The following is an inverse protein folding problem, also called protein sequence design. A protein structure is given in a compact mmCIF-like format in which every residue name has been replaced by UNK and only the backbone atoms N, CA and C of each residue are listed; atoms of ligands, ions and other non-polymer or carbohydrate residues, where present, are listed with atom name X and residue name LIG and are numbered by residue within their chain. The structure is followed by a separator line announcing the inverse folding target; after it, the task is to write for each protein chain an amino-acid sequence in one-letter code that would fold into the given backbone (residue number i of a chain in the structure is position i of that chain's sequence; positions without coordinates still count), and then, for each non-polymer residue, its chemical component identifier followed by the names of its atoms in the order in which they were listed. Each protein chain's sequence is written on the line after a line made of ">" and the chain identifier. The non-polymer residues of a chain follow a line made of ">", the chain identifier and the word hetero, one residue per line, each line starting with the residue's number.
data_IF_843736148208
#
_entry.id   IF_843736148208
#
_cell.length_a   1.000
_cell.length_b   1.000
_cell.length_c   1.000
_cell.angle_alpha   90.00
_cell.angle_beta   90.00
_cell.angle_gamma   90.00
#
_symmetry.space_group_name_H-M   'P 1'
#
loop_
_entity.id
_entity.type
_entity.pdbx_description
1 polymer ?
#
# COMPACT_ATOMS: atom_id res chain seq x y z
N UNK A 1 -30.21 15.17 1.09
CA UNK A 1 -29.00 15.58 0.30
C UNK A 1 -27.58 14.86 0.94
N UNK A 2 -26.95 13.65 0.18
CA UNK A 2 -25.98 13.22 0.75
C UNK A 2 -24.75 13.76 1.01
N UNK A 3 -24.17 14.32 2.19
CA UNK A 3 -22.97 15.44 2.31
C UNK A 3 -21.58 14.87 1.74
N UNK A 4 -20.74 15.82 1.16
CA UNK A 4 -19.47 15.38 0.37
C UNK A 4 -18.73 14.61 1.37
N UNK A 5 -18.99 14.30 2.85
CA UNK A 5 -18.34 13.35 3.58
C UNK A 5 -18.87 11.76 3.42
N UNK A 6 -20.32 11.95 2.72
CA UNK A 6 -20.72 10.31 2.89
C UNK A 6 -20.44 9.78 1.49
N UNK A 7 -20.16 10.68 0.22
CA UNK A 7 -19.12 9.92 -0.80
C UNK A 7 -18.00 9.77 -0.62
N UNK A 8 -16.96 10.69 0.08
CA UNK A 8 -15.56 10.09 0.25
C UNK A 8 -15.85 8.89 1.06
N UNK A 9 -16.95 8.56 2.35
CA UNK A 9 -16.88 7.51 2.61
C UNK A 9 -16.90 6.16 1.89
N UNK A 10 -18.48 5.95 1.04
CA UNK A 10 -18.68 5.14 0.24
C UNK A 10 -17.56 4.67 -0.63
N UNK A 11 -16.99 5.97 -1.33
CA UNK A 11 -15.75 5.99 -2.09
C UNK A 11 -14.87 4.98 -1.98
N UNK A 12 -14.40 5.10 -0.41
CA UNK A 12 -13.22 4.74 0.30
C UNK A 12 -13.31 3.20 1.00
N UNK A 13 -14.77 2.65 0.92
CA UNK A 13 -15.72 1.25 1.48
C UNK A 13 -16.04 0.71 0.09
N UNK A 14 -16.11 1.40 -1.33
CA UNK A 14 -15.86 0.28 -2.44
C UNK A 14 -14.63 0.07 -3.00
N UNK A 15 -13.20 0.99 -2.44
CA UNK A 15 -11.90 0.27 -3.20
C UNK A 15 -11.68 -0.45 -1.54
N UNK A 16 -11.56 -0.31 -0.59
CA UNK A 16 -11.43 -1.01 0.45
C UNK A 16 -11.90 -2.31 0.28
N UNK A 17 -13.06 -2.82 -0.23
CA UNK A 17 -14.00 -3.97 -0.41
C UNK A 17 -13.29 -4.33 -1.63
N UNK A 18 -12.79 -3.92 -2.54
CA UNK A 18 -11.91 -4.70 -3.68
C UNK A 18 -10.77 -5.02 -3.46
N UNK A 19 -9.82 -4.79 -2.63
CA UNK A 19 -8.76 -4.99 -1.83
C UNK A 19 -8.20 -5.41 -0.40
N UNK A 20 -9.74 -5.58 0.31
CA UNK A 20 -9.50 -6.14 1.96
C UNK A 20 -10.97 -6.73 2.42
N UNK A 21 -11.03 -7.48 3.04
CA UNK A 21 -12.67 -8.36 2.99
C UNK A 21 -12.92 -7.85 4.80
N UNK A 22 -12.56 -6.65 5.62
CA UNK A 22 -12.85 -6.06 6.05
C UNK A 22 -13.77 -6.64 7.39
N UNK A 23 -12.70 -7.80 7.92
CA UNK A 23 -13.54 -8.42 8.90
C UNK A 23 -13.33 -7.73 10.21
N UNK A 24 -14.50 -7.41 11.13
CA UNK A 24 -14.68 -6.40 12.07
C UNK A 24 -13.89 -6.94 13.34
N UNK A 25 -13.70 -8.19 13.45
CA UNK A 25 -12.78 -8.46 14.50
C UNK A 25 -11.08 -8.16 13.99
N UNK A 26 -11.22 -7.50 12.98
CA UNK A 26 -9.47 -7.10 12.63
C UNK A 26 -9.66 -5.62 12.28
N UNK A 27 -10.58 -5.24 11.84
CA UNK A 27 -10.57 -3.77 11.20
C UNK A 27 -10.67 -2.60 12.51
N UNK A 28 -9.46 -1.48 12.64
CA UNK A 28 -9.68 -0.72 13.27
C UNK A 28 -11.32 0.00 13.32
N UNK A 29 -11.17 0.51 14.52
CA UNK A 29 -12.68 1.21 14.89
C UNK A 29 -12.41 2.90 15.51
N UNK A 30 -13.07 3.47 14.82
CA UNK A 30 -13.43 5.42 15.28
C UNK A 30 -14.44 5.26 15.26
N UNK A 31 -14.59 5.55 16.43
CA UNK A 31 -15.70 5.76 17.45
C UNK A 31 -17.01 4.45 17.01
N UNK A 32 -18.03 4.81 16.41
CA UNK A 32 -18.76 3.68 15.88
C UNK A 32 -18.47 3.30 14.10
N UNK A 33 -17.68 4.13 13.74
CA UNK A 33 -17.62 3.85 12.31
C UNK A 33 -16.42 2.65 12.11
N UNK A 34 -16.76 1.29 11.52
CA UNK A 34 -15.33 0.83 10.90
C UNK A 34 -14.72 0.81 10.10
N UNK A 35 -13.60 0.93 10.03
CA UNK A 35 -12.20 1.45 8.61
C UNK A 35 -12.64 0.95 7.78
N UNK A 36 -12.33 0.99 6.44
CA UNK A 36 -12.46 0.86 5.10
C UNK A 36 -11.16 -0.49 5.25
N UNK A 37 -10.29 -0.87 5.61
CA UNK A 37 -9.56 -1.61 5.73
C UNK A 37 -8.87 -2.42 6.84
N UNK A 38 -8.43 -3.51 6.60
CA UNK A 38 -8.44 -4.40 8.41
C UNK A 38 -6.96 -3.66 8.73
N UNK A 39 -6.43 -3.55 9.55
CA UNK A 39 -5.11 -2.97 10.39
C UNK A 39 -4.18 -3.20 9.69
N UNK A 40 -3.84 -4.79 9.21
CA UNK A 40 -3.01 -5.08 8.29
C UNK A 40 -2.86 -4.18 7.07
N UNK A 41 -3.80 -4.06 5.87
CA UNK A 41 -4.20 -3.63 4.66
C UNK A 41 -4.05 -1.94 4.85
N UNK A 42 -4.22 -1.68 6.15
CA UNK A 42 -4.41 0.15 6.37
C UNK A 42 -3.12 0.73 6.53
N UNK A 43 -2.23 -0.60 7.53
CA UNK A 43 -0.88 -0.26 7.40
C UNK A 43 -0.31 -0.23 6.28
N UNK A 44 -0.26 -1.44 5.25
CA UNK A 44 0.28 -1.57 4.14
C UNK A 44 0.46 -0.23 3.02
N UNK A 45 -1.24 0.17 3.05
CA UNK A 45 -1.45 0.81 2.34
C UNK A 45 -0.87 2.36 2.54
N UNK A 46 -1.34 2.73 3.75
CA UNK A 46 -0.43 3.97 4.39
C UNK A 46 0.96 3.95 4.34
N UNK A 47 1.79 2.63 4.62
CA UNK A 47 3.18 2.86 4.28
C UNK A 47 3.38 2.56 2.94
N UNK A 48 2.45 2.54 2.01
CA UNK A 48 3.15 2.36 0.70
C UNK A 48 2.97 4.14 0.45
N UNK A 49 1.94 4.71 0.92
CA UNK A 49 1.76 5.84 0.95
C UNK A 49 2.87 6.68 0.82
N UNK A 50 3.26 6.59 2.41
CA UNK A 50 4.40 7.26 3.34
C UNK A 50 6.24 6.94 1.76
N UNK A 51 6.01 5.80 1.59
CA UNK A 51 6.89 5.66 0.62
C UNK A 51 7.19 6.59 -1.00
N UNK A 52 5.76 6.69 -1.90
CA UNK A 52 5.49 7.25 -2.56
C UNK A 52 5.83 8.76 -2.20
N UNK A 53 5.44 9.42 -1.66
CA UNK A 53 5.89 10.68 -0.61
C UNK A 53 7.31 10.78 -0.36
N UNK A 54 7.62 9.80 -0.25
CA UNK A 54 9.30 9.83 0.30
C UNK A 54 10.01 10.22 -1.30
N UNK A 55 9.89 9.34 -2.08
CA UNK A 55 10.79 9.34 -3.28
C UNK A 55 9.88 10.54 -4.21
N UNK A 56 8.71 10.85 -3.80
CA UNK A 56 8.56 12.26 -4.56
C UNK A 56 9.16 13.19 -4.38
N UNK A 57 9.74 13.61 -2.93
CA UNK A 57 10.08 14.45 -2.20
C UNK A 57 11.37 14.84 -2.50
N UNK A 58 12.35 13.06 -2.14
CA UNK A 58 13.76 12.90 -2.71
C UNK A 58 13.90 13.04 -4.15
N UNK A 59 13.43 12.77 -4.98
CA UNK A 59 13.68 12.40 -6.33
C UNK A 59 13.12 13.39 -7.74
N UNK A 60 11.38 14.06 -6.89
CA UNK A 60 10.65 14.28 -7.93
C UNK A 60 10.49 13.51 -8.93
N UNK A 61 10.27 12.69 -9.28
CA UNK A 61 10.20 11.89 -10.17
C UNK A 61 11.16 11.30 -11.02
N UNK A 62 12.31 11.84 -10.34
CA UNK A 62 13.79 11.07 -11.17
C UNK A 62 14.18 9.52 -11.02
N UNK A 63 15.00 9.03 -11.70
CA UNK A 63 15.11 7.67 -11.49
C UNK A 63 16.23 7.58 -9.92
N UNK A 64 15.93 5.83 -9.41
CA UNK A 64 16.59 5.39 -8.36
C UNK A 64 16.88 4.08 -9.00
N UNK A 65 18.42 3.91 -7.79
CA UNK A 65 18.85 2.71 -7.93
C UNK A 65 18.83 1.80 -6.89
N UNK A 66 18.80 0.54 -7.14
CA UNK A 66 18.78 0.14 -5.79
C UNK A 66 19.77 0.02 -4.58
N UNK A 67 19.46 0.13 -3.13
CA UNK A 67 20.74 0.96 -2.51
C UNK A 67 21.29 -0.52 -1.90
N UNK A 68 22.51 0.68 -1.17
CA UNK A 68 23.53 -0.92 -0.64
C UNK A 68 23.39 -1.62 0.41
N UNK A 69 23.71 -3.38 -0.79
CA UNK A 69 23.50 -4.17 0.23
C UNK A 69 22.86 -4.49 2.02
N UNK A 70 23.50 -3.47 2.77
CA UNK A 70 23.42 -3.36 4.01
C UNK A 70 21.79 -2.85 4.57
N UNK A 71 21.33 -2.10 3.46
CA UNK A 71 20.10 -0.94 3.62
C UNK A 71 19.32 -1.81 2.59
N UNK A 72 19.41 -2.50 1.74
CA UNK A 72 18.99 -3.79 1.30
C UNK A 72 18.51 -5.02 2.34
N UNK A 73 19.24 -5.60 2.97
CA UNK A 73 19.13 -6.21 4.22
C UNK A 73 17.96 -6.10 4.95
N UNK A 74 17.78 -4.45 5.26
CA UNK A 74 16.56 -3.90 6.28
C UNK A 74 15.30 -3.95 5.78
N UNK A 75 15.12 -3.44 4.72
CA UNK A 75 14.20 -3.64 3.38
C UNK A 75 13.54 -4.68 3.79
N UNK A 76 14.11 -5.69 2.90
CA UNK A 76 14.09 -7.32 3.34
C UNK A 76 13.42 -7.56 4.35
N UNK A 77 14.22 -7.33 5.42
CA UNK A 77 13.73 -7.90 6.81
C UNK A 77 12.21 -7.35 7.12
N UNK A 78 11.90 -5.36 6.76
CA UNK A 78 10.67 -5.03 6.99
C UNK A 78 9.64 -5.76 6.08
N UNK A 79 9.96 -6.07 4.67
CA UNK A 79 9.03 -7.30 3.99
C UNK A 79 8.92 -8.71 4.75
N UNK A 80 9.51 -9.23 5.24
CA UNK A 80 9.93 -10.74 5.58
C UNK A 80 8.74 -10.57 6.61
N UNK A 81 9.07 -9.08 7.68
CA UNK A 81 8.25 -8.62 8.83
C UNK A 81 6.62 -9.20 9.08
N UNK A 82 5.78 -9.13 7.48
CA UNK A 82 4.54 -8.95 7.42
C UNK A 82 4.49 -10.69 7.20
N UNK A 83 5.14 -11.51 6.87
CA UNK A 83 5.15 -12.99 6.59
C UNK A 83 5.40 -13.61 7.89
N UNK A 84 6.22 -13.24 9.03
CA UNK A 84 6.51 -13.16 10.11
C UNK A 84 5.21 -13.18 11.23
N UNK A 85 4.51 -11.72 11.16
CA UNK A 85 3.43 -11.35 11.36
C UNK A 85 2.15 -12.59 11.25
N UNK A 86 1.68 -12.86 9.91
CA UNK A 86 1.25 -13.92 9.32
C UNK A 86 1.54 -15.27 9.94
N UNK A 87 2.23 -15.71 9.59
CA UNK A 87 2.51 -17.25 9.62
C UNK A 87 2.73 -16.98 11.28
N UNK A 88 3.36 -16.73 12.09
CA UNK A 88 3.39 -16.59 13.43
C UNK A 88 1.96 -16.62 14.25
N UNK A 89 1.21 -15.40 13.53
CA UNK A 89 -0.22 -15.53 14.11
C UNK A 89 -1.46 -17.07 13.95
N UNK A 90 -1.00 -17.51 12.89
CA UNK A 90 -1.62 -18.64 12.40
C UNK A 90 -1.19 -19.82 13.38
N UNK A 91 0.04 -19.87 13.18
CA UNK A 91 0.38 -21.07 13.94
C UNK A 91 0.51 -20.41 15.48
N UNK A 92 -0.49 -19.62 15.90
CA UNK A 92 -0.73 -19.30 17.45
C UNK A 92 0.67 -18.91 18.54
N UNK A 93 1.67 -18.43 17.79
CA UNK A 93 3.40 -17.99 18.31
C UNK A 93 3.27 -16.86 18.74
N UNK A 94 2.50 -15.64 17.85
CA UNK A 94 2.62 -14.22 17.88
C UNK A 94 1.20 -13.70 18.42
N UNK A 95 1.32 -13.05 19.26
CA UNK A 95 -0.40 -12.59 20.12
C UNK A 95 -0.76 -11.60 18.51
N UNK A 96 -2.13 -11.88 18.19
CA UNK A 96 -2.83 -11.54 17.27
C UNK A 96 -3.69 -10.35 17.66
N UNK A 97 -2.82 -9.17 18.05
CA UNK A 97 -3.20 -7.39 18.40
C UNK A 97 -2.85 -6.73 17.13
N UNK A 98 -3.69 -5.20 17.00
CA UNK A 98 -3.82 -4.53 15.71
C UNK A 98 -2.66 -3.58 15.75
N UNK A 99 -2.09 -3.26 16.44
CA UNK A 99 -0.44 -2.63 16.28
C UNK A 99 0.50 -3.27 15.53
N UNK A 100 0.91 -4.63 16.03
CA UNK A 100 1.54 -5.21 15.02
C UNK A 100 1.32 -5.61 14.08
N UNK A 101 0.16 -5.94 13.47
CA UNK A 101 -0.31 -5.97 12.33
C UNK A 101 -0.49 -4.97 11.24
N UNK A 102 -0.35 -3.76 12.26
CA UNK A 102 -0.78 -2.56 11.08
C UNK A 102 1.09 -2.02 11.22
N UNK A 103 1.86 -2.09 12.18
CA UNK A 103 3.21 -2.10 12.25
C UNK A 103 3.94 -2.83 11.14
N UNK A 104 3.42 -4.24 10.76
CA UNK A 104 4.50 -4.96 10.05
C UNK A 104 4.03 -4.85 8.47
N UNK A 105 2.44 -4.83 8.78
CA UNK A 105 2.31 -3.94 7.38
C UNK A 105 2.57 -2.60 6.70
N UNK A 106 2.70 -1.30 7.60
CA UNK A 106 3.26 -0.41 7.43
C UNK A 106 5.01 -0.52 6.71
N UNK A 107 5.40 -1.88 7.36
CA UNK A 107 7.33 -1.61 7.04
C UNK A 107 7.16 -2.14 5.76
N UNK A 108 6.39 -3.66 5.42
CA UNK A 108 6.46 -4.20 4.40
C UNK A 108 5.72 -3.33 3.34
N UNK A 109 4.61 -2.60 3.18
CA UNK A 109 4.08 -1.38 2.43
C UNK A 109 5.13 -0.06 1.85
N UNK A 110 5.66 0.20 2.71
CA UNK A 110 6.74 1.19 2.58
C UNK A 110 7.75 0.38 1.84
N UNK A 111 8.02 -0.77 2.45
CA UNK A 111 9.58 -1.36 1.61
C UNK A 111 9.51 -1.77 0.17
N UNK A 112 8.18 -2.50 0.16
CA UNK A 112 7.45 -3.10 -1.01
C UNK A 112 8.01 -1.83 -2.13
N UNK A 113 7.10 -0.98 -2.06
CA UNK A 113 7.46 0.83 -3.21
C UNK A 113 8.92 0.90 -3.12
N UNK A 114 9.93 0.83 -2.28
CA UNK A 114 11.14 1.49 -2.27
C UNK A 114 12.31 0.46 -3.78
N UNK A 115 11.85 -1.21 -2.69
CA UNK A 115 12.18 -1.78 -4.00
C UNK A 115 11.71 -1.87 -5.48
N UNK A 116 10.03 -1.89 -5.31
CA UNK A 116 9.98 -1.81 -7.08
C UNK A 116 9.84 -0.58 -7.56
N UNK A 117 10.00 0.62 -7.29
CA UNK A 117 10.64 1.89 -7.51
C UNK A 117 12.37 1.97 -8.50
N UNK A 118 13.23 1.13 -7.48
CA UNK A 118 14.34 0.89 -7.58
C UNK A 118 14.45 0.02 -8.74
N UNK A 119 13.87 -1.55 -8.50
CA UNK A 119 13.98 -2.52 -9.58
C UNK A 119 13.47 -2.57 -11.01
N UNK A 120 12.37 -1.64 -10.97
CA UNK A 120 12.21 -1.01 -12.43
C UNK A 120 12.55 0.04 -13.11
N UNK A 121 13.66 0.41 -12.80
CA UNK A 121 14.94 1.33 -13.21
C UNK A 121 15.60 0.97 -14.44
N UNK A 122 15.84 0.74 -15.38
CA UNK A 122 16.51 0.30 -16.39
C UNK A 122 17.78 0.76 -16.04
N UNK A 123 18.90 -0.46 -16.30
CA UNK A 123 19.83 -0.54 -15.99
C UNK A 123 20.94 0.37 -16.53
N UNK A 124 20.46 0.82 -17.83
CA UNK A 124 21.51 1.33 -18.41
C UNK A 124 21.04 3.23 -18.06
N UNK A 125 19.95 3.43 -17.05
CA UNK A 125 19.87 4.74 -16.50
C UNK A 125 19.88 4.55 -15.09
N UNK A 126 20.57 3.23 -14.39
CA UNK A 126 21.05 2.98 -13.10
C UNK A 126 22.36 3.65 -12.93
N UNK A 127 23.10 3.70 -13.39
CA UNK A 127 24.83 3.75 -13.82
C UNK A 127 24.83 5.16 -12.80
N UNK A 128 23.95 6.25 -13.51
CA UNK A 128 24.62 7.73 -12.63
C UNK A 128 22.84 7.94 -11.26
N UNK A 129 21.94 6.83 -11.63
CA UNK A 129 21.05 7.42 -10.64
C UNK A 129 21.36 7.39 -9.04
N UNK A 130 21.00 8.18 -7.99
CA UNK A 130 21.24 7.88 -6.57
C UNK A 130 20.90 6.56 -5.87
N UNK A 131 20.99 6.14 -5.23
CA UNK A 131 19.98 4.90 -4.27
C UNK A 131 19.32 5.39 -3.68
N UNK A 132 18.11 4.78 -3.46
CA UNK A 132 17.10 5.15 -3.04
C UNK A 132 16.85 5.08 -1.63
N UNK A 133 17.71 4.55 -0.39
CA UNK A 133 18.32 4.59 0.34
C UNK A 133 19.83 4.82 0.64
N UNK A 134 19.99 6.20 1.30
CA UNK A 134 21.54 6.48 1.03
C UNK A 134 22.26 5.99 2.56
N UNK A 135 20.88 6.46 3.66
CA UNK A 135 22.02 6.66 5.18
C UNK A 135 20.66 5.59 6.01
N UNK A 136 21.33 5.63 7.04
CA UNK A 136 20.45 4.95 8.20
C UNK A 136 19.10 6.03 8.49
N UNK A 137 19.71 7.32 8.72
CA UNK A 137 18.42 8.51 9.02
C UNK A 137 17.31 8.38 7.93
N UNK A 138 17.18 7.60 6.92
CA UNK A 138 16.03 7.74 6.02
C UNK A 138 15.38 6.36 6.32
N UNK A 139 16.09 5.25 6.86
CA UNK A 139 15.38 4.02 7.21
C UNK A 139 14.58 4.21 9.03
N UNK A 140 15.33 4.64 9.20
CA UNK A 140 14.71 5.79 11.08
C UNK A 140 13.49 6.54 10.92
N UNK A 141 13.68 6.99 9.36
CA UNK A 141 12.63 8.01 9.15
C UNK A 141 11.10 6.85 8.10
N UNK A 142 11.84 5.89 8.11
CA UNK A 142 10.62 5.08 7.69
C UNK A 142 9.86 4.41 8.62
N UNK A 143 10.81 3.72 9.55
CA UNK A 143 10.21 2.67 10.90
C UNK A 143 9.82 4.06 11.69
N UNK A 144 9.73 5.07 11.69
CA UNK A 144 9.25 6.10 12.45
C UNK A 144 8.17 6.66 12.68
N UNK A 145 7.93 6.45 10.71
CA UNK A 145 6.48 6.75 10.07
C UNK A 145 5.77 5.31 10.18
N UNK A 146 6.50 4.41 10.13
CA UNK A 146 5.30 3.52 10.23
C UNK A 146 5.20 3.01 11.38
N UNK A 147 5.51 3.62 12.28
CA UNK A 147 4.93 3.47 13.96
C UNK A 147 4.13 4.64 14.13
N UNK A 148 4.24 5.82 13.77
CA UNK A 148 3.50 6.88 14.04
C UNK A 148 1.76 6.36 13.04
N UNK A 149 1.85 5.59 12.04
CA UNK A 149 0.90 5.21 11.04
C UNK A 149 0.50 3.92 12.03
N UNK A 150 0.66 3.19 12.60
CA UNK A 150 0.17 1.95 13.74
C UNK A 150 -0.40 3.18 14.94
N UNK A 151 0.30 3.81 15.57
CA UNK A 151 0.13 4.75 16.60
C UNK A 151 -1.41 5.29 16.23
N UNK A 152 -1.68 6.17 14.91
CA UNK A 152 -2.78 6.64 14.36
C UNK A 152 -4.01 5.87 14.33
N UNK A 153 -3.89 4.91 13.63
CA UNK A 153 -4.72 3.72 13.02
C UNK A 153 -5.17 3.27 14.18
N UNK A 154 -4.98 2.98 15.00
CA UNK A 154 -4.33 1.92 16.22
C UNK A 154 -5.56 2.92 17.57
N UNK A 155 -5.53 4.65 17.59
CA UNK A 155 -5.89 5.22 18.76
C UNK A 155 -7.08 5.44 18.59
N UNK A 156 -8.45 5.07 17.87
CA UNK A 156 -9.73 4.53 17.84
C UNK A 156 -10.56 6.60 18.06
N UNK A 157 -9.29 7.45 17.63
CA UNK A 157 -9.86 9.22 17.91
C UNK A 157 -11.06 9.00 16.49
N UNK A 158 -12.17 9.43 16.46
CA UNK A 158 -13.37 9.56 15.91
C UNK A 158 -12.61 11.06 14.93
N UNK A 159 -12.18 11.56 14.75
CA UNK A 159 -11.97 12.65 13.63
C UNK A 159 -10.35 12.11 12.71
N UNK A 160 -10.04 11.41 13.15
CA UNK A 160 -9.15 10.50 12.41
C UNK A 160 -9.77 9.47 10.90
N UNK A 161 -10.88 9.32 10.89
CA UNK A 161 -11.64 7.91 10.44
C UNK A 161 -11.61 9.28 9.10
N UNK A 162 -11.79 9.91 8.65
CA UNK A 162 -12.27 10.88 7.12
C UNK A 162 -10.75 10.94 7.09
N UNK A 163 -9.38 11.18 7.47
CA UNK A 163 -8.20 11.76 6.95
C UNK A 163 -7.69 10.17 6.64
N UNK A 164 -8.02 9.14 7.77
CA UNK A 164 -7.03 7.97 7.09
C UNK A 164 -7.59 7.36 5.99
N UNK A 165 -9.00 7.36 5.81
CA UNK A 165 -9.56 6.57 4.86
C UNK A 165 -9.05 7.68 3.59
N UNK A 166 -9.26 8.84 3.46
CA UNK A 166 -9.13 9.94 2.15
C UNK A 166 -7.08 9.02 1.86
N UNK A 167 -6.40 9.27 2.57
CA UNK A 167 -4.85 8.83 2.89
C UNK A 167 -5.02 6.96 2.17
N UNK A 168 -5.54 6.08 2.78
CA UNK A 168 -5.63 5.03 2.90
C UNK A 168 -6.03 4.64 1.46
N UNK A 169 -7.52 5.25 0.95
CA UNK A 169 -7.63 5.37 -0.75
C UNK A 169 -6.82 5.41 -1.64
N UNK A 170 -6.16 6.96 -1.62
CA UNK A 170 -5.00 7.26 -2.23
C UNK A 170 -3.70 5.89 -2.01
N UNK A 171 -3.39 5.74 -0.98
CA UNK A 171 -2.49 4.73 -0.84
C UNK A 171 -3.11 3.05 -1.92
N UNK A 172 -3.70 3.02 -1.78
CA UNK A 172 -4.38 1.77 -2.49
C UNK A 172 -4.74 2.34 -4.19
N UNK A 173 -4.77 3.18 -4.49
CA UNK A 173 -5.04 3.58 -6.12
C UNK A 173 -3.12 3.94 -6.46
N UNK A 174 -2.69 4.57 -5.76
CA UNK A 174 -1.44 4.79 -5.78
C UNK A 174 -0.46 3.95 -5.97
N UNK A 175 -0.57 2.17 -5.49
CA UNK A 175 0.43 1.50 -5.52
C UNK A 175 0.01 0.45 -7.09
N UNK A 176 -1.35 0.49 -6.66
CA UNK A 176 -1.78 -0.24 -8.68
C UNK A 176 -1.01 0.95 -9.55
N UNK A 177 -1.78 1.78 -9.70
CA UNK A 177 -1.60 2.43 -10.63
C UNK A 177 0.20 2.91 -11.01
N UNK A 178 0.71 2.60 -9.71
CA UNK A 178 2.31 3.18 -10.57
C UNK A 178 2.57 1.80 -10.50
N UNK A 179 2.16 0.60 -9.71
CA UNK A 179 3.16 -0.87 -10.60
C UNK A 179 2.23 -1.07 -11.97
N UNK A 180 1.11 -0.65 -12.06
CA UNK A 180 0.72 -0.97 -13.52
C UNK A 180 1.56 -0.10 -14.51
N UNK A 181 1.90 1.36 -13.91
CA UNK A 181 2.37 2.17 -14.73
C UNK A 181 3.86 1.70 -15.21
N UNK A 182 4.78 1.58 -14.13
CA UNK A 182 6.21 1.02 -13.99
C UNK A 182 6.29 0.18 -15.08
N UNK A 183 5.56 -1.11 -14.97
CA UNK A 183 5.40 -2.28 -15.71
C UNK A 183 5.36 -1.63 -17.18
N UNK A 184 4.14 -0.72 -17.62
CA UNK A 184 4.09 -0.29 -18.69
C UNK A 184 4.76 -0.06 -19.69
N UNK A 185 5.69 1.34 -19.32
CA UNK A 185 6.35 2.35 -19.42
C UNK A 185 7.78 1.47 -19.76
N UNK A 186 8.64 0.49 -18.71
CA UNK A 186 9.18 -0.96 -19.09
C UNK A 186 9.44 -1.46 -20.03
N UNK A 187 7.43 -2.26 -20.44
CA UNK A 187 7.68 -2.84 -21.53
C UNK A 187 7.89 -1.93 -22.47
N UNK A 188 7.07 -0.89 -22.84
CA UNK A 188 6.13 -0.13 -24.20
C UNK A 188 7.82 0.99 -24.68
N UNK A 189 8.38 1.33 -23.47
CA UNK A 189 9.72 1.89 -23.71
C UNK A 189 9.25 3.27 -24.35
N UNK A 190 8.43 3.88 -23.93
CA UNK A 190 7.39 5.29 -24.82
C UNK A 190 8.88 6.04 -24.81
N UNK A 191 9.46 6.61 -26.37
CA UNK A 191 9.81 7.50 -26.53
C UNK A 191 9.38 8.92 -27.16
N UNK A 192 8.38 8.96 -27.41
CA UNK A 192 7.59 10.11 -27.36
C UNK A 192 6.55 10.59 -26.66
N UNK A 193 5.82 11.59 -26.02
CA UNK A 193 5.07 11.93 -25.10
C UNK A 193 3.68 11.35 -25.38
N UNK A 194 3.09 11.39 -26.82
CA UNK A 194 1.92 10.63 -27.11
C UNK A 194 1.73 9.30 -26.87
N UNK A 195 2.84 8.34 -26.71
CA UNK A 195 3.15 7.28 -26.62
C UNK A 195 3.22 7.18 -24.58
N UNK A 196 3.88 8.12 -24.18
CA UNK A 196 3.42 8.18 -23.05
C UNK A 196 2.08 8.51 -22.38
N UNK A 197 1.72 9.24 -22.97
CA UNK A 197 -0.05 9.40 -22.65
C UNK A 197 -0.89 8.01 -22.60
N UNK A 198 -0.50 7.02 -23.57
CA UNK A 198 -0.88 6.00 -23.90
C UNK A 198 -0.51 4.63 -22.93
N UNK A 199 0.45 4.95 -22.79
CA UNK A 199 1.38 4.28 -21.38
C UNK A 199 0.04 4.72 -20.11
N UNK A 200 0.12 5.50 -20.41
CA UNK A 200 -0.67 6.26 -18.70
C UNK A 200 -2.19 5.74 -18.67
N UNK A 201 -2.88 5.83 -20.26
CA UNK A 201 -4.42 5.66 -20.01
C UNK A 201 -4.64 3.72 -20.28
N UNK A 202 -3.61 3.01 -20.55
CA UNK A 202 -3.45 1.76 -20.40
C UNK A 202 -3.34 0.89 -18.91
N UNK A 203 -2.38 1.99 -18.05
CA UNK A 203 -2.13 1.85 -16.59
C UNK A 203 -3.20 2.16 -15.54
N UNK A 204 -4.30 2.78 -16.30
CA UNK A 204 -5.46 3.48 -15.50
C UNK A 204 -6.40 1.74 -15.74
N UNK A 205 -6.62 2.35 -17.30
CA UNK A 205 -7.20 1.07 -17.67
C UNK A 205 -7.28 -0.83 -16.89
N UNK A 206 -5.88 -1.31 -16.90
CA UNK A 206 -5.38 -2.12 -16.42
C UNK A 206 -5.77 -2.11 -14.64
N UNK A 207 -5.51 -0.71 -13.91
CA UNK A 207 -5.56 -0.68 -12.59
C UNK A 207 -7.07 -1.25 -12.59
N UNK A 208 -8.37 -0.01 -12.82
CA UNK A 208 -9.66 -0.40 -12.95
C UNK A 208 -10.37 -1.60 -13.22
N UNK A 209 -9.66 -2.27 -14.04
CA UNK A 209 -9.79 -3.64 -14.45
C UNK A 209 -9.85 -4.99 -13.63
N UNK A 210 -8.06 -4.63 -12.71
CA UNK A 210 -7.37 -5.11 -11.88
C UNK A 210 -8.55 -5.26 -10.45
N UNK A 211 -9.26 -4.07 -10.12
CA UNK A 211 -9.67 -3.75 -8.88
C UNK A 211 -11.29 -4.37 -9.18
N UNK A 212 -11.58 -4.31 -10.18
CA UNK A 212 -12.84 -4.91 -10.79
C UNK A 212 -12.99 -6.16 -10.69
N UNK A 213 -12.33 -7.24 -10.90
CA UNK A 213 -12.25 -8.74 -11.19
C UNK A 213 -11.14 -8.56 -9.43
N UNK A 214 -10.81 -8.16 -8.72
CA UNK A 214 -10.46 -8.68 -7.12
C UNK A 214 -12.01 -7.96 -6.51
N UNK A 215 -12.90 -7.20 -6.56
CA UNK A 215 -13.68 -7.07 -6.20
C UNK A 215 -14.81 -8.07 -6.79
N UNK A 216 -15.11 -8.48 -7.54
CA UNK A 216 -15.77 -9.59 -8.31
C UNK A 216 -15.30 -11.04 -7.55
N UNK A 217 -13.90 -11.14 -7.68
CA UNK A 217 -13.42 -12.18 -6.32
C UNK A 217 -13.97 -12.09 -5.16
N UNK A 218 -13.85 -11.53 -4.42
CA UNK A 218 -14.11 -11.50 -3.24
C UNK A 218 -16.11 -11.59 -3.02
N UNK A 219 -16.57 -10.61 -3.99
CA UNK A 219 -18.15 -11.34 -3.54
C UNK A 219 -18.43 -12.62 -3.74
N UNK A 220 -18.05 -12.93 -5.06
CA UNK A 220 -18.05 -14.18 -5.23
C UNK A 220 -17.51 -15.42 -4.31
N UNK A 221 -16.33 -15.29 -3.54
CA UNK A 221 -15.75 -16.19 -2.00
C UNK A 221 -17.02 -15.77 -1.02
N UNK A 222 -17.56 -14.81 -0.54
CA UNK A 222 -18.66 -14.26 0.34
C UNK A 222 -19.86 -15.22 0.64
N UNK A 223 -19.99 -15.08 -1.06
CA UNK A 223 -21.08 -15.98 -1.63
C UNK A 223 -20.82 -17.34 -1.35
N UNK A 224 -19.97 -17.93 -1.81
CA UNK A 224 -19.54 -19.30 -1.68
C UNK A 224 -19.34 -20.12 -0.38
N UNK A 225 -18.96 -18.89 0.47
CA UNK A 225 -19.07 -19.68 1.92
C UNK A 225 -19.98 -19.21 2.69
N UNK A 226 -20.71 -17.98 1.97
CA UNK A 226 -22.28 -18.22 2.61
C UNK A 226 -23.03 -20.01 2.08
N UNK A 227 -22.92 -20.13 1.14
CA UNK A 227 -23.82 -21.28 0.34
C UNK A 227 -23.24 -22.52 0.87
N UNK A 228 -22.23 -22.49 1.51
CA UNK A 228 -21.63 -24.11 2.20
C UNK A 228 -21.66 -24.14 3.65
N UNK A 229 -22.59 -22.95 4.43
CA UNK A 229 -23.16 -23.22 5.80
C UNK A 229 -24.54 -23.36 5.96
N UNK A 230 -25.18 -24.07 4.64
CA UNK A 230 -26.58 -24.00 4.58
C UNK A 230 -26.42 -25.85 4.02
#
# INVERSE_FOLDING_TARGET
>A
MEGIGDIIRRAGELVGYAVCHRLLSRSPLFGDNQFMLCSRCAGTYLGALSSYIYIFIKFRGGQTKLPDLKYSIFIIIFIASIFIDVGGTLLGIIPDIAQIRTLTGALAGSSIVLLAYSLLTPIEREKDAPPVIERWGELTIILSVSVIIALLVNSGYSFLYMPLTILATLGVLAIFFNTFYLITITISEPETKSRRIIAYLISISLMIVFLTLLWHSHSWMDGFLKGLKH
#
